data_IF_194815888507
#
_entry.id   IF_194815888507
#
_cell.length_a   1.000
_cell.length_b   1.000
_cell.length_c   1.000
_cell.angle_alpha   90.00
_cell.angle_beta   90.00
_cell.angle_gamma   90.00
#
_symmetry.space_group_name_H-M   'P 1'
#
loop_
_entity.id
_entity.type
_entity.pdbx_description
1 polymer ?
#
# COMPACT_ATOMS: atom_id res chain seq x y z
N UNK A 1 4.55 -56.98 -71.12
CA UNK A 1 4.03 -57.38 -69.52
C UNK A 1 4.98 -56.80 -68.68
N UNK A 2 5.28 -55.46 -68.36
CA UNK A 2 6.47 -54.60 -68.12
C UNK A 2 5.95 -53.70 -67.08
N UNK A 3 6.51 -54.32 -65.99
CA UNK A 3 5.76 -53.26 -64.75
C UNK A 3 7.02 -52.58 -64.29
N UNK A 4 6.97 -51.41 -63.79
CA UNK A 4 7.23 -50.15 -63.70
C UNK A 4 7.70 -49.94 -62.22
N UNK A 5 8.46 -50.00 -61.49
CA UNK A 5 8.94 -49.65 -60.28
C UNK A 5 9.26 -48.28 -60.20
N UNK A 6 8.45 -47.64 -59.33
CA UNK A 6 8.90 -46.13 -58.86
C UNK A 6 9.00 -46.46 -57.16
N UNK A 7 10.48 -45.91 -57.10
CA UNK A 7 11.16 -45.32 -56.24
C UNK A 7 10.79 -44.20 -55.61
N UNK A 8 9.87 -43.75 -54.56
CA UNK A 8 9.83 -42.43 -53.12
C UNK A 8 10.97 -41.99 -52.71
N UNK A 9 11.74 -40.79 -52.91
CA UNK A 9 12.84 -40.48 -51.77
C UNK A 9 12.17 -40.57 -50.65
N UNK A 10 12.54 -40.38 -49.71
CA UNK A 10 12.40 -40.45 -48.05
C UNK A 10 13.00 -39.05 -47.99
N UNK A 11 11.80 -38.31 -47.24
CA UNK A 11 11.86 -36.96 -46.60
C UNK A 11 12.85 -36.61 -45.50
N UNK A 12 13.80 -35.71 -45.66
CA UNK A 12 14.76 -35.00 -45.14
C UNK A 12 14.24 -34.60 -43.74
N UNK A 13 12.87 -34.45 -43.67
CA UNK A 13 12.48 -33.54 -42.36
C UNK A 13 11.99 -34.40 -41.33
N UNK A 14 11.71 -36.17 -41.91
CA UNK A 14 11.89 -37.05 -40.49
C UNK A 14 12.67 -37.07 -39.90
N UNK A 15 14.04 -37.27 -40.47
CA UNK A 15 15.26 -37.34 -40.25
C UNK A 15 15.86 -36.06 -39.26
N UNK A 16 15.29 -34.94 -39.39
CA UNK A 16 15.46 -33.76 -38.60
C UNK A 16 15.04 -33.81 -37.79
N UNK A 17 13.65 -34.46 -37.17
CA UNK A 17 12.76 -34.48 -35.99
C UNK A 17 13.01 -35.69 -35.31
N UNK A 18 13.41 -36.96 -35.67
CA UNK A 18 13.92 -37.88 -34.75
C UNK A 18 15.70 -37.25 -34.28
N UNK A 19 16.78 -36.38 -34.75
CA UNK A 19 17.67 -35.71 -34.15
C UNK A 19 17.48 -35.30 -33.07
N UNK A 20 16.36 -34.13 -33.27
CA UNK A 20 15.56 -33.34 -32.18
C UNK A 20 15.29 -34.27 -31.08
N UNK A 21 14.80 -35.54 -31.78
CA UNK A 21 14.21 -36.55 -30.14
C UNK A 21 15.41 -36.70 -29.43
N UNK A 22 16.62 -37.19 -30.29
CA UNK A 22 17.48 -37.67 -29.42
C UNK A 22 18.57 -36.72 -28.95
N UNK A 23 18.30 -35.59 -29.37
CA UNK A 23 19.28 -34.64 -28.36
C UNK A 23 18.85 -34.67 -26.98
N UNK A 24 17.49 -34.40 -26.81
CA UNK A 24 16.44 -34.53 -25.52
C UNK A 24 16.57 -35.25 -24.91
N UNK A 25 17.04 -36.44 -24.96
CA UNK A 25 17.12 -37.78 -24.05
C UNK A 25 18.77 -37.14 -23.72
N UNK A 26 19.41 -36.27 -24.13
CA UNK A 26 20.94 -36.44 -23.28
C UNK A 26 21.07 -34.62 -22.48
N UNK A 27 19.73 -34.39 -22.18
CA UNK A 27 20.00 -33.67 -21.10
C UNK A 27 20.66 -34.14 -19.99
N UNK A 28 21.67 -33.63 -18.84
CA UNK A 28 22.51 -34.30 -17.90
C UNK A 28 21.62 -34.50 -16.70
N UNK A 29 21.55 -35.69 -16.48
CA UNK A 29 21.01 -35.99 -15.46
C UNK A 29 21.42 -34.68 -14.09
N UNK A 30 21.04 -34.03 -13.52
CA UNK A 30 20.89 -33.46 -12.08
C UNK A 30 20.68 -34.51 -11.09
N UNK A 31 21.76 -34.52 -10.70
CA UNK A 31 21.73 -35.35 -8.83
C UNK A 31 20.62 -34.69 -8.15
N UNK A 32 19.88 -35.07 -7.74
CA UNK A 32 19.10 -34.66 -6.55
C UNK A 32 19.79 -35.37 -5.24
N UNK A 33 20.75 -34.65 -4.88
CA UNK A 33 21.44 -34.38 -3.67
C UNK A 33 20.46 -34.39 -2.39
N UNK A 34 19.99 -35.23 -1.59
CA UNK A 34 19.42 -35.29 -0.63
C UNK A 34 19.57 -33.46 0.11
N UNK A 35 18.22 -33.24 0.24
CA UNK A 35 18.10 -31.71 0.94
C UNK A 35 18.75 -31.43 2.42
N UNK A 36 19.63 -31.27 2.67
CA UNK A 36 19.85 -30.99 3.85
C UNK A 36 19.04 -30.00 4.45
N UNK A 37 18.36 -30.46 5.24
CA UNK A 37 17.34 -29.63 6.36
C UNK A 37 17.51 -28.61 6.13
N UNK A 38 17.23 -27.58 5.41
CA UNK A 38 16.94 -25.97 5.52
C UNK A 38 16.27 -25.88 7.25
N UNK A 39 16.84 -25.07 7.74
CA UNK A 39 16.49 -24.69 9.23
C UNK A 39 15.60 -23.77 8.55
N UNK A 40 14.41 -23.80 9.05
CA UNK A 40 13.21 -22.96 9.08
C UNK A 40 14.10 -21.60 10.01
N UNK A 41 14.54 -20.56 8.93
CA UNK A 41 14.67 -19.04 9.61
C UNK A 41 13.51 -19.09 10.14
N UNK A 42 12.82 -19.32 11.18
CA UNK A 42 12.06 -18.40 11.96
C UNK A 42 12.40 -16.54 11.89
N UNK A 43 12.11 -16.22 11.10
CA UNK A 43 12.29 -14.68 11.64
C UNK A 43 11.12 -14.32 12.56
N UNK A 44 12.13 -14.42 13.61
CA UNK A 44 11.64 -14.49 15.37
C UNK A 44 11.87 -12.65 15.51
N UNK A 45 10.65 -12.02 15.08
CA UNK A 45 10.08 -10.38 15.31
C UNK A 45 11.04 -10.43 16.80
N UNK A 46 12.13 -10.17 17.26
CA UNK A 46 13.04 -9.22 18.06
C UNK A 46 12.49 -8.39 18.20
N UNK A 47 11.58 -7.77 19.16
CA UNK A 47 11.01 -6.08 19.42
C UNK A 47 12.16 -5.60 19.60
N UNK A 48 12.72 -4.40 19.05
CA UNK A 48 13.72 -3.08 20.02
C UNK A 48 13.45 -2.37 20.50
N UNK A 49 13.52 -2.86 22.18
CA UNK A 49 13.02 -2.04 22.65
C UNK A 49 13.88 -0.83 22.83
N UNK A 50 14.03 0.43 23.04
CA UNK A 50 14.78 1.55 23.20
C UNK A 50 14.65 1.81 25.06
N UNK A 51 16.10 2.09 25.52
CA UNK A 51 16.08 2.31 27.00
C UNK A 51 15.90 3.32 26.88
N UNK A 52 14.89 3.65 27.97
CA UNK A 52 14.71 4.88 28.47
C UNK A 52 15.93 6.29 29.09
N UNK A 53 16.64 4.77 29.64
CA UNK A 53 18.17 6.00 29.99
C UNK A 53 19.01 7.21 29.16
N UNK A 54 18.32 6.77 27.52
CA UNK A 54 19.41 7.38 27.01
C UNK A 54 18.06 8.59 26.62
N UNK A 55 16.74 8.66 26.91
CA UNK A 55 16.21 10.28 26.65
C UNK A 55 16.59 11.06 26.39
N UNK A 56 16.57 12.17 25.66
CA UNK A 56 16.86 13.36 25.85
C UNK A 56 15.79 14.07 25.66
N UNK A 57 15.03 15.05 26.73
CA UNK A 57 13.71 16.25 26.14
C UNK A 57 13.80 17.00 24.90
N UNK A 58 14.80 17.54 24.86
CA UNK A 58 14.98 18.45 23.83
C UNK A 58 14.77 17.64 22.25
N UNK A 59 14.96 16.37 22.52
CA UNK A 59 14.46 15.78 21.28
C UNK A 59 12.96 15.63 20.83
N UNK A 60 11.68 15.87 21.43
CA UNK A 60 10.34 15.70 21.88
C UNK A 60 9.86 16.82 22.22
N UNK A 61 8.29 17.03 21.86
CA UNK A 61 7.93 18.21 22.85
C UNK A 61 7.01 18.11 23.46
N UNK A 62 7.26 18.98 24.64
CA UNK A 62 6.62 18.79 25.99
C UNK A 62 5.31 18.49 25.71
N UNK A 63 4.10 17.56 26.45
CA UNK A 63 2.63 18.33 26.77
C UNK A 63 2.29 18.98 27.65
N UNK A 64 1.98 19.80 27.60
CA UNK A 64 1.15 20.66 28.64
C UNK A 64 0.25 20.18 29.34
N UNK A 65 0.69 20.00 30.58
CA UNK A 65 -0.58 19.69 31.31
C UNK A 65 -1.74 20.78 31.88
N UNK A 66 -2.60 20.71 31.84
CA UNK A 66 -3.51 22.21 32.71
C UNK A 66 -2.90 22.09 34.30
N UNK A 67 -2.81 23.06 34.68
CA UNK A 67 -2.48 23.49 36.17
C UNK A 67 -1.18 22.98 37.04
N UNK A 68 -0.17 22.65 36.09
CA UNK A 68 0.95 21.76 36.45
C UNK A 68 1.61 22.71 35.58
N UNK A 69 2.93 22.93 36.41
CA UNK A 69 4.05 23.34 35.91
C UNK A 69 5.42 21.93 35.25
N UNK A 70 5.10 21.12 35.54
CA UNK A 70 5.36 20.10 35.06
C UNK A 70 5.59 19.84 33.67
N UNK A 71 6.69 19.13 32.30
CA UNK A 71 6.75 19.10 30.90
C UNK A 71 6.56 17.66 31.31
N UNK A 72 5.62 16.72 30.83
CA UNK A 72 5.42 15.69 30.41
C UNK A 72 5.97 15.04 28.71
N UNK A 73 6.62 14.67 28.74
CA UNK A 73 7.06 13.84 27.34
C UNK A 73 7.17 12.57 26.90
N UNK A 74 6.47 12.70 25.79
CA UNK A 74 6.25 11.42 24.75
C UNK A 74 7.90 10.85 24.50
N UNK A 75 8.24 9.65 24.72
CA UNK A 75 9.54 9.03 24.68
C UNK A 75 9.09 7.81 23.06
N UNK A 76 7.97 8.05 22.47
CA UNK A 76 7.85 7.61 21.44
C UNK A 76 8.25 7.54 20.03
N UNK A 77 8.61 8.99 20.27
CA UNK A 77 9.64 9.56 19.06
C UNK A 77 11.67 8.86 19.12
N UNK A 78 11.78 8.84 20.59
CA UNK A 78 12.83 8.35 21.05
C UNK A 78 13.12 6.39 20.53
N UNK A 79 12.04 5.90 20.75
CA UNK A 79 11.69 4.42 20.36
C UNK A 79 11.80 4.50 19.04
N UNK A 80 10.67 5.58 18.18
CA UNK A 80 10.58 4.90 16.43
C UNK A 80 12.21 5.18 16.11
N UNK A 81 12.79 6.57 16.70
CA UNK A 81 14.21 6.44 15.88
C UNK A 81 15.39 5.85 16.26
N UNK A 82 15.03 5.42 17.19
CA UNK A 82 16.26 4.21 17.91
C UNK A 82 16.13 2.26 16.94
N UNK A 83 14.53 2.34 16.32
CA UNK A 83 14.04 1.42 16.22
C UNK A 83 14.83 1.90 14.29
N UNK A 84 14.03 2.83 14.10
CA UNK A 84 14.97 3.41 12.50
C UNK A 84 16.61 3.44 12.46
N UNK A 85 17.79 3.45 13.27
CA UNK A 85 19.00 3.58 13.84
C UNK A 85 19.37 2.02 13.20
N UNK A 86 18.52 1.30 14.07
CA UNK A 86 18.38 -0.41 14.02
C UNK A 86 18.55 -0.82 12.54
N UNK A 87 18.24 0.05 11.59
CA UNK A 87 17.78 -0.63 9.94
C UNK A 87 16.39 -0.87 10.16
N UNK A 88 15.13 -0.43 10.95
CA UNK A 88 13.80 -0.64 10.68
C UNK A 88 13.80 -2.23 10.44
N UNK A 89 14.30 -2.87 11.64
CA UNK A 89 13.79 -4.43 11.64
C UNK A 89 11.98 -5.18 11.69
N UNK A 90 12.20 -5.55 10.57
CA UNK A 90 10.23 -5.84 9.92
C UNK A 90 9.44 -5.10 9.21
N UNK A 91 10.86 -4.07 8.57
CA UNK A 91 9.85 -3.44 7.32
C UNK A 91 10.95 -4.04 6.30
N UNK A 92 10.54 -4.45 5.41
CA UNK A 92 11.00 -4.57 3.99
C UNK A 92 11.25 -3.43 2.87
N UNK A 93 11.80 -2.95 3.44
CA UNK A 93 12.00 -1.16 2.45
C UNK A 93 12.99 -1.97 1.49
N UNK A 94 12.34 -2.55 0.26
CA UNK A 94 13.25 -2.90 -0.97
C UNK A 94 14.02 -1.54 -1.99
N UNK A 95 15.03 -1.49 -0.90
CA UNK A 95 15.81 -0.28 -1.66
C UNK A 95 17.11 -0.71 -2.39
N UNK A 96 16.82 -2.17 -3.42
CA UNK A 96 18.14 -2.44 -4.39
C UNK A 96 17.13 -3.84 -4.87
N UNK A 97 17.61 -3.49 -6.30
CA UNK A 97 16.95 -4.74 -7.34
C UNK A 97 17.95 -5.81 -7.59
N UNK A 98 17.91 -6.59 -6.00
CA UNK A 98 18.02 -8.05 -6.24
C UNK A 98 16.95 -9.02 -7.08
N UNK A 99 17.61 -9.07 -8.09
CA UNK A 99 16.26 -10.00 -9.54
C UNK A 99 16.29 -11.04 -8.78
N UNK A 100 15.02 -11.33 -8.38
CA UNK A 100 14.07 -12.09 -7.92
C UNK A 100 12.98 -12.33 -8.72
N UNK A 101 13.44 -12.56 -10.24
CA UNK A 101 12.81 -13.46 -11.23
C UNK A 101 12.20 -14.58 -11.52
N UNK A 102 12.12 -15.52 -10.30
CA UNK A 102 11.16 -16.50 -10.31
C UNK A 102 9.77 -16.28 -10.20
N UNK A 103 9.16 -16.76 -11.18
CA UNK A 103 7.88 -16.28 -11.82
C UNK A 103 7.07 -16.71 -10.87
N UNK A 104 6.86 -15.51 -9.77
CA UNK A 104 5.51 -15.92 -8.58
C UNK A 104 4.45 -16.58 -9.08
N UNK A 105 4.21 -17.47 -8.63
CA UNK A 105 2.57 -18.39 -8.85
C UNK A 105 1.96 -17.76 -7.78
N UNK A 106 1.07 -16.51 -8.21
CA UNK A 106 -0.16 -16.18 -7.33
C UNK A 106 -1.21 -17.41 -6.83
N UNK A 107 -1.59 -17.25 -5.53
CA UNK A 107 -2.66 -18.62 -5.12
C UNK A 107 -3.70 -17.32 -4.68
N UNK A 108 -4.75 -16.99 -5.81
CA UNK A 108 -5.67 -16.08 -5.48
C UNK A 108 -7.07 -16.67 -4.62
N UNK A 109 -7.35 -16.13 -4.11
CA UNK A 109 -9.28 -16.43 -3.44
C UNK A 109 -9.69 -16.85 -4.68
N UNK A 110 -10.54 -17.33 -4.32
CA UNK A 110 -11.87 -17.39 -5.49
C UNK A 110 -13.53 -17.18 -4.63
N UNK A 111 -14.48 -16.75 -5.68
CA UNK A 111 -15.77 -16.68 -4.73
C UNK A 111 -16.19 -17.92 -4.35
N UNK A 112 -16.67 -17.53 -2.97
CA UNK A 112 -17.11 -19.35 -2.07
C UNK A 112 -15.75 -19.16 -1.07
N UNK A 113 -14.80 -18.73 -1.54
CA UNK A 113 -13.65 -19.36 -0.29
C UNK A 113 -13.83 -18.37 0.81
N UNK A 114 -13.44 -19.57 2.28
CA UNK A 114 -13.34 -18.51 3.67
C UNK A 114 -12.33 -18.08 3.69
N UNK A 115 -12.25 -17.62 4.94
CA UNK A 115 -10.98 -16.75 5.84
C UNK A 115 -11.38 -16.35 7.31
N UNK A 116 -10.55 -16.92 7.77
CA UNK A 116 -10.31 -15.90 9.40
C UNK A 116 -9.63 -14.54 9.58
N UNK A 117 -10.05 -14.16 9.83
CA UNK A 117 -10.07 -12.49 9.29
C UNK A 117 -8.97 -11.91 10.95
N UNK A 118 -8.36 -11.46 11.86
CA UNK A 118 -8.04 -10.76 12.43
C UNK A 118 -9.07 -9.16 12.60
N UNK A 119 -8.91 -9.15 13.99
CA UNK A 119 -9.66 -7.61 13.82
C UNK A 119 -9.62 -7.44 15.56
N UNK A 120 -9.46 -5.49 15.69
CA UNK A 120 -9.95 -4.93 16.85
C UNK A 120 -10.16 -6.03 18.13
N UNK A 121 -11.59 -6.37 17.72
CA UNK A 121 -12.33 -6.85 18.35
C UNK A 121 -12.31 -8.25 18.57
N UNK A 122 -11.27 -8.97 18.37
CA UNK A 122 -11.08 -10.66 18.01
C UNK A 122 -10.50 -10.79 16.68
N UNK A 123 -11.24 -12.10 16.05
CA UNK A 123 -11.54 -12.18 14.70
C UNK A 123 -12.97 -12.51 14.04
N UNK A 124 -12.95 -12.57 13.48
CA UNK A 124 -14.56 -12.54 12.18
C UNK A 124 -13.84 -13.64 10.92
N UNK A 125 -14.98 -14.23 11.04
CA UNK A 125 -15.13 -15.66 9.69
C UNK A 125 -15.89 -14.44 8.65
N UNK A 126 -15.08 -14.58 7.27
CA UNK A 126 -15.25 -13.94 6.12
C UNK A 126 -15.64 -14.98 4.91
N UNK A 127 -16.09 -14.67 4.08
CA UNK A 127 -16.92 -15.57 2.75
C UNK A 127 -16.56 -14.60 1.53
N UNK A 128 -15.69 -15.04 0.76
CA UNK A 128 -15.06 -14.07 -0.88
C UNK A 128 -16.54 -13.95 -1.73
N UNK A 129 -17.41 -12.98 -1.42
CA UNK A 129 -18.39 -12.85 -2.25
C UNK A 129 -18.13 -11.99 -3.64
N UNK A 130 -16.62 -11.89 -3.93
CA UNK A 130 -16.24 -11.07 -5.31
C UNK A 130 -14.96 -11.20 -5.11
N UNK A 131 -14.53 -11.35 -6.63
CA UNK A 131 -13.19 -11.19 -6.85
C UNK A 131 -12.97 -10.43 -8.11
N UNK A 132 -12.01 -9.97 -7.88
CA UNK A 132 -10.81 -9.21 -9.57
C UNK A 132 -9.71 -9.90 -9.59
N UNK A 133 -8.91 -9.41 -10.30
CA UNK A 133 -7.61 -9.98 -10.41
C UNK A 133 -6.49 -9.07 -9.69
N UNK A 134 -7.22 -7.97 -8.77
CA UNK A 134 -6.57 -7.56 -7.93
C UNK A 134 -6.88 -7.45 -6.47
N UNK A 135 -8.45 -8.03 -6.25
CA UNK A 135 -9.05 -8.00 -5.19
C UNK A 135 -9.67 -8.67 -4.52
N UNK A 136 -9.95 -9.40 -3.74
CA UNK A 136 -11.02 -10.07 -2.61
C UNK A 136 -11.81 -9.43 -1.82
N UNK A 137 -13.48 -9.19 -2.20
CA UNK A 137 -14.11 -8.96 -1.50
C UNK A 137 -14.55 -9.81 -0.44
N UNK A 138 -14.60 -9.68 0.19
CA UNK A 138 -14.49 -10.44 1.46
C UNK A 138 -15.85 -10.14 2.31
N UNK A 139 -16.53 -10.63 2.60
CA UNK A 139 -17.99 -10.37 4.03
C UNK A 139 -18.34 -11.18 4.87
N UNK A 140 -18.67 -10.70 6.19
CA UNK A 140 -18.23 -11.09 7.25
C UNK A 140 -19.69 -12.44 7.05
N UNK A 141 -19.12 -13.66 7.57
CA UNK A 141 -19.92 -14.78 7.47
C UNK A 141 -20.93 -14.64 8.49
N UNK A 142 -22.35 -14.64 7.72
CA UNK A 142 -23.82 -14.78 8.17
C UNK A 142 -24.18 -13.21 8.11
N UNK A 143 -23.44 -12.37 7.27
CA UNK A 143 -23.85 -11.07 6.68
C UNK A 143 -24.38 -10.93 4.84
N UNK A 144 -24.61 -10.52 4.80
CA UNK A 144 -24.75 -10.26 3.10
C UNK A 144 -25.00 -8.71 2.68
N UNK A 145 -24.34 -9.07 1.49
CA UNK A 145 -24.24 -7.18 1.04
C UNK A 145 -24.98 -7.83 -0.76
N UNK A 146 -25.32 -6.70 -1.16
CA UNK A 146 -25.89 -7.26 -2.61
C UNK A 146 -25.04 -7.51 -3.69
N UNK A 147 -25.16 -8.46 -4.65
CA UNK A 147 -24.37 -8.88 -6.08
C UNK A 147 -24.13 -7.38 -6.69
N UNK A 148 -25.13 -6.54 -6.93
CA UNK A 148 -25.22 -5.38 -7.29
C UNK A 148 -24.13 -4.33 -7.16
N UNK A 149 -23.83 -4.16 -5.30
CA UNK A 149 -23.29 -3.52 -4.70
C UNK A 149 -21.29 -3.89 -4.89
N UNK A 150 -21.61 -5.53 -4.91
CA UNK A 150 -19.84 -6.09 -5.07
C UNK A 150 -19.76 -5.67 -6.27
N UNK A 151 -20.40 -6.26 -7.08
CA UNK A 151 -19.88 -6.13 -8.79
C UNK A 151 -19.84 -4.69 -9.39
N UNK A 152 -20.26 -3.26 -8.69
CA UNK A 152 -20.12 -1.61 -8.79
C UNK A 152 -18.55 -1.71 -8.32
N UNK A 153 -18.78 -1.70 -6.68
CA UNK A 153 -17.49 -2.15 -7.06
C UNK A 153 -16.36 -2.50 -7.44
N UNK A 154 -16.14 -4.05 -7.50
CA UNK A 154 -15.33 -4.49 -8.26
C UNK A 154 -14.80 -3.91 -10.02
N UNK A 155 -15.82 -3.53 -10.40
CA UNK A 155 -16.33 -2.37 -11.44
C UNK A 155 -15.63 -1.21 -11.45
N UNK A 156 -15.31 -0.42 -10.37
CA UNK A 156 -14.84 0.92 -9.93
C UNK A 156 -13.73 0.36 -9.14
N UNK A 157 -13.13 -0.63 -8.87
CA UNK A 157 -11.64 -0.97 -8.14
C UNK A 157 -11.07 -1.27 -9.62
N UNK A 158 -11.16 -1.77 -10.60
CA UNK A 158 -10.54 -2.08 -11.98
C UNK A 158 -10.32 -0.93 -12.58
N UNK A 159 -11.33 0.06 -12.75
CA UNK A 159 -11.10 0.46 -14.11
C UNK A 159 -11.38 2.25 -13.32
N UNK A 160 -11.24 2.48 -11.83
CA UNK A 160 -10.50 3.41 -11.44
C UNK A 160 -9.32 3.50 -10.14
N UNK A 161 -9.87 3.07 -8.89
CA UNK A 161 -9.08 3.02 -7.79
C UNK A 161 -7.82 2.10 -8.25
N UNK A 162 -7.92 1.28 -8.44
CA UNK A 162 -6.63 0.64 -8.56
C UNK A 162 -5.71 0.75 -9.86
N UNK A 163 -6.04 1.27 -10.79
CA UNK A 163 -5.31 2.13 -11.47
C UNK A 163 -4.65 3.23 -11.48
N UNK A 164 -5.45 4.36 -10.64
CA UNK A 164 -4.89 6.08 -10.08
C UNK A 164 -3.92 5.60 -9.39
N UNK A 165 -4.28 4.84 -7.82
CA UNK A 165 -3.97 5.00 -6.76
C UNK A 165 -2.30 3.89 -7.39
N UNK A 166 -1.98 3.18 -8.17
CA UNK A 166 -0.72 2.57 -8.54
C UNK A 166 -0.23 3.51 -9.48
N UNK A 167 -0.89 4.78 -9.96
CA UNK A 167 -0.10 5.84 -11.05
C UNK A 167 0.29 7.09 -9.39
N UNK A 168 -0.03 7.04 -8.52
CA UNK A 168 0.71 8.19 -7.05
C UNK A 168 1.14 6.94 -6.34
N UNK A 169 1.03 5.90 -6.13
CA UNK A 169 1.33 5.41 -4.80
C UNK A 169 2.14 4.07 -5.09
N UNK A 170 1.93 3.82 -6.18
CA UNK A 170 2.15 2.36 -6.36
C UNK A 170 4.38 2.09 -6.16
N UNK A 171 4.64 1.07 -6.11
CA UNK A 171 6.42 0.92 -6.51
C UNK A 171 6.58 -0.31 -7.05
N UNK A 172 7.68 -0.69 -7.38
CA UNK A 172 8.05 -1.39 -8.13
C UNK A 172 8.87 -2.20 -7.06
N UNK A 173 8.49 -3.45 -6.73
CA UNK A 173 8.91 -4.32 -5.72
C UNK A 173 10.28 -4.98 -6.67
N UNK A 174 10.54 -4.82 -7.94
CA UNK A 174 11.67 -5.54 -8.57
C UNK A 174 11.59 -7.22 -8.78
N UNK A 175 9.68 -7.41 -8.42
CA UNK A 175 9.59 -8.65 -8.33
C UNK A 175 8.78 -9.29 -9.71
N UNK A 176 9.54 -8.67 -10.77
CA UNK A 176 8.88 -8.71 -12.36
C UNK A 176 7.37 -8.18 -12.57
N UNK A 177 6.38 -7.49 -11.58
CA UNK A 177 5.00 -7.37 -12.00
C UNK A 177 5.21 -5.66 -11.90
N UNK A 178 6.48 -4.80 -12.22
CA UNK A 178 6.56 -3.05 -12.39
C UNK A 178 5.46 -3.13 -11.20
N UNK A 179 4.98 -1.73 -11.26
CA UNK A 179 4.85 -0.99 -10.50
C UNK A 179 3.33 -1.27 -9.79
N UNK A 180 3.20 -1.72 -8.71
CA UNK A 180 2.27 -2.71 -8.39
C UNK A 180 1.74 -2.28 -6.61
N UNK A 181 0.88 -3.24 -6.32
CA UNK A 181 0.94 -2.93 -5.14
C UNK A 181 1.80 -4.09 -4.04
N UNK A 182 2.07 -4.02 -2.59
CA UNK A 182 2.34 -4.94 -2.01
C UNK A 182 1.98 -6.35 -1.68
N UNK A 183 2.40 -7.50 -2.02
CA UNK A 183 1.76 -8.71 -1.90
C UNK A 183 3.09 -9.57 -0.92
N UNK A 184 2.36 -9.99 0.56
CA UNK A 184 3.52 -10.26 1.16
C UNK A 184 2.80 -11.66 1.67
N UNK A 185 1.87 -12.15 1.19
CA UNK A 185 0.71 -13.54 1.21
C UNK A 185 0.30 -13.98 0.21
N UNK A 186 1.14 -13.68 -1.29
CA UNK A 186 1.16 -14.30 -2.44
C UNK A 186 -0.18 -14.79 -3.14
N UNK A 187 -1.27 -14.01 -2.58
CA UNK A 187 -2.67 -13.75 -3.26
C UNK A 187 -2.41 -13.50 -4.53
N UNK A 188 -2.00 -12.15 -4.52
CA UNK A 188 -1.63 -10.71 -5.61
C UNK A 188 -3.13 -10.34 -5.86
N UNK A 189 -3.98 -10.19 -4.59
CA UNK A 189 -5.47 -9.74 -4.25
C UNK A 189 -5.25 -8.46 -2.90
N UNK A 190 -5.55 -7.66 -2.85
CA UNK A 190 -5.97 -6.60 -1.82
C UNK A 190 -7.09 -7.56 -1.25
N UNK A 191 -7.06 -7.99 -0.21
CA UNK A 191 -8.40 -7.97 0.77
C UNK A 191 -8.98 -7.11 1.55
N UNK A 192 -10.48 -6.70 0.41
CA UNK A 192 -11.23 -6.20 0.86
C UNK A 192 -12.09 -6.22 2.38
N UNK A 193 -12.20 -6.51 3.49
CA UNK A 193 -13.01 -7.18 4.18
C UNK A 193 -13.76 -5.97 4.58
N UNK A 194 -14.92 -7.04 4.89
CA UNK A 194 -16.87 -5.95 4.49
C UNK A 194 -17.28 -6.60 5.63
N UNK A 195 -17.39 -5.85 6.99
CA UNK A 195 -17.99 -5.95 8.48
C UNK A 195 -18.23 -5.25 9.05
N UNK A 196 -19.57 -5.38 10.23
CA UNK A 196 -19.82 -4.07 10.77
C UNK A 196 -19.00 -3.57 11.60
N UNK A 197 -18.71 -2.01 11.72
CA UNK A 197 -17.85 -1.39 12.44
C UNK A 197 -18.89 -0.82 13.39
N UNK A 198 -19.45 0.37 12.65
CA UNK A 198 -20.34 1.20 13.88
C UNK A 198 -21.45 1.34 13.47
N UNK A 199 -22.22 0.79 12.22
CA UNK A 199 -23.49 1.03 11.63
C UNK A 199 -23.30 1.94 10.06
N UNK A 200 -24.14 2.65 9.84
CA UNK A 200 -24.08 3.38 8.82
C UNK A 200 -24.12 5.01 9.17
N UNK A 201 -22.55 5.37 8.86
CA UNK A 201 -22.35 6.90 8.87
C UNK A 201 -20.73 6.78 9.72
N UNK A 202 -19.80 7.63 10.03
CA UNK A 202 -19.43 7.76 11.13
C UNK A 202 -17.85 6.98 10.63
N UNK A 203 -17.84 5.64 10.85
CA UNK A 203 -15.86 5.44 10.09
C UNK A 203 -16.52 3.79 9.33
N UNK A 204 -16.43 4.96 8.04
CA UNK A 204 -16.77 3.95 6.80
C UNK A 204 -15.82 2.76 6.45
N UNK A 205 -14.35 2.91 6.90
CA UNK A 205 -13.58 2.24 7.08
C UNK A 205 -12.23 2.24 7.75
N UNK A 206 -11.16 1.31 8.17
CA UNK A 206 -9.80 1.59 8.34
C UNK A 206 -8.87 0.47 7.69
N UNK A 207 -7.56 1.21 7.69
CA UNK A 207 -6.68 0.24 7.99
C UNK A 207 -5.79 -0.05 9.00
N UNK A 208 -5.28 -1.54 8.85
CA UNK A 208 -4.58 -1.67 10.11
C UNK A 208 -3.00 -2.01 9.22
N UNK A 209 -2.38 -1.31 10.03
CA UNK A 209 -0.76 -1.04 9.94
C UNK A 209 0.13 -2.66 10.38
N UNK A 210 -0.76 -2.88 11.33
CA UNK A 210 -0.44 -4.43 12.52
C UNK A 210 -0.35 -5.60 11.37
N UNK A 211 -1.29 -5.59 10.70
CA UNK A 211 -1.57 -6.53 9.70
C UNK A 211 -0.39 -6.87 8.12
N UNK A 212 -0.28 -5.58 7.90
CA UNK A 212 0.48 -5.38 6.73
C UNK A 212 2.07 -6.12 6.53
N UNK A 213 2.43 -6.85 7.29
CA UNK A 213 3.92 -7.17 7.55
C UNK A 213 2.77 -9.27 6.51
N UNK A 214 1.71 -9.22 7.00
CA UNK A 214 1.01 -10.73 6.55
C UNK A 214 0.05 -10.59 6.13
N UNK A 215 -0.70 -9.72 5.70
CA UNK A 215 -1.67 -9.90 4.55
C UNK A 215 -2.11 -8.12 4.11
N UNK A 216 -2.20 -7.82 2.80
CA UNK A 216 -2.87 -6.94 2.02
C UNK A 216 -4.57 -6.45 2.03
N UNK A 217 -4.67 -5.93 3.85
CA UNK A 217 -6.02 -6.21 3.92
C UNK A 217 -6.59 -4.57 4.46
N UNK A 218 -7.34 -4.10 3.62
CA UNK A 218 -8.45 -3.03 4.49
C UNK A 218 -9.81 -3.28 4.53
N UNK A 219 -10.44 -2.66 5.48
CA UNK A 219 -12.03 -2.88 6.04
C UNK A 219 -12.91 -1.89 5.98
N UNK A 220 -14.13 -1.97 5.71
CA UNK A 220 -14.82 -1.31 5.59
C UNK A 220 -16.34 -1.47 6.31
N UNK A 221 -17.09 -1.01 6.76
CA UNK A 221 -18.54 -0.60 7.42
C UNK A 221 -19.24 -1.47 6.24
N UNK A 222 -19.62 -2.56 5.94
CA UNK A 222 -20.96 -3.48 5.40
C UNK A 222 -22.05 -2.45 5.50
N UNK A 223 -22.54 -1.43 6.71
CA UNK A 223 -23.55 -0.55 6.62
C UNK A 223 -23.57 0.86 6.15
N UNK A 224 -21.84 0.94 5.52
CA UNK A 224 -21.59 2.27 4.40
C UNK A 224 -21.41 1.71 3.35
N UNK A 225 -21.45 0.24 3.04
CA UNK A 225 -21.15 0.08 1.59
C UNK A 225 -22.07 0.31 0.85
N UNK A 226 -23.46 -0.14 0.58
CA UNK A 226 -24.49 0.39 -0.09
C UNK A 226 -24.38 1.87 -0.22
N UNK A 227 -23.69 2.49 0.41
CA UNK A 227 -24.24 4.23 -0.01
C UNK A 227 -23.55 4.49 -0.98
N UNK A 228 -24.25 5.84 -1.81
CA UNK A 228 -23.91 6.02 -2.96
C UNK A 228 -22.45 6.74 -3.13
N UNK A 229 -21.81 6.98 -2.11
CA UNK A 229 -20.66 7.83 -1.85
C UNK A 229 -19.33 6.34 -1.24
N UNK A 230 -19.87 5.70 -0.73
CA UNK A 230 -18.80 4.62 -0.01
C UNK A 230 -17.38 3.93 -0.79
N UNK A 231 -17.53 4.10 -2.45
CA UNK A 231 -16.52 3.81 -3.40
C UNK A 231 -14.87 5.16 -2.64
N UNK A 232 -15.62 6.02 -2.01
CA UNK A 232 -14.46 6.86 -1.53
C UNK A 232 -13.79 6.16 -0.74
N UNK A 233 -14.36 5.53 0.57
CA UNK A 233 -13.73 4.33 1.10
C UNK A 233 -12.76 3.78 1.08
N UNK A 234 -13.20 2.91 -0.32
CA UNK A 234 -11.92 2.26 -1.22
C UNK A 234 -10.85 2.79 -1.59
N UNK A 235 -10.94 3.86 -1.68
CA UNK A 235 -9.63 4.76 -2.37
C UNK A 235 -8.80 5.41 -1.07
N UNK A 236 -9.73 5.76 -0.10
CA UNK A 236 -8.95 6.40 0.93
C UNK A 236 -8.07 5.42 1.77
N UNK A 237 -8.47 4.21 2.20
CA UNK A 237 -8.31 2.82 2.81
C UNK A 237 -7.08 2.28 1.55
N UNK A 238 -6.90 2.19 0.46
CA UNK A 238 -5.92 1.71 -0.27
C UNK A 238 -4.77 2.51 -0.43
N UNK A 239 -5.47 3.56 -0.15
CA UNK A 239 -3.82 4.47 -0.20
C UNK A 239 -2.89 4.75 1.25
N UNK A 240 -3.88 4.30 2.65
CA UNK A 240 -2.54 4.16 3.71
C UNK A 240 -2.48 2.91 3.44
N UNK A 241 -2.56 1.73 3.00
CA UNK A 241 -2.09 0.42 2.67
C UNK A 241 -0.92 0.71 2.31
N UNK A 242 -1.13 1.22 0.53
CA UNK A 242 0.07 1.35 0.03
C UNK A 242 1.19 2.18 0.04
N UNK A 243 0.17 3.32 0.67
CA UNK A 243 1.29 3.84 1.88
C UNK A 243 2.10 3.73 2.82
N UNK A 244 1.65 2.91 4.24
CA UNK A 244 2.66 2.16 4.70
C UNK A 244 3.30 1.41 3.80
N UNK A 245 3.78 0.74 2.45
CA UNK A 245 4.36 -0.03 2.41
C UNK A 245 5.79 1.26 1.38
N UNK A 246 5.39 2.18 1.61
CA UNK A 246 6.05 2.93 1.12
C UNK A 246 7.20 3.76 2.05
N UNK A 247 6.20 4.74 3.34
CA UNK A 247 7.12 4.62 4.13
C UNK A 247 5.63 5.03 5.78
N UNK A 248 5.73 3.64 6.24
CA UNK A 248 5.26 3.25 7.33
C UNK A 248 5.19 4.41 8.87
N UNK A 249 5.91 5.82 8.57
CA UNK A 249 6.30 5.91 9.32
C UNK A 249 5.64 7.81 9.30
N UNK A 250 5.26 7.90 8.03
CA UNK A 250 5.16 9.52 7.45
C UNK A 250 3.60 10.48 9.05
N UNK A 251 3.70 11.66 8.85
CA UNK A 251 3.00 12.10 9.70
C UNK A 251 2.09 12.07 9.16
N UNK A 252 0.71 11.84 10.37
CA UNK A 252 -0.49 11.75 10.12
C UNK A 252 -0.80 13.01 9.12
N UNK A 253 -0.39 13.79 9.09
CA UNK A 253 -1.28 15.17 8.09
C UNK A 253 -1.05 15.28 6.97
N UNK A 254 0.30 14.68 6.53
CA UNK A 254 1.11 13.91 5.08
C UNK A 254 -0.21 12.94 4.41
N UNK A 255 0.14 11.55 5.66
CA UNK A 255 -0.94 10.24 5.24
C UNK A 255 -2.37 10.60 4.87
N UNK A 256 -3.29 11.04 5.70
CA UNK A 256 -4.32 11.12 5.67
C UNK A 256 -4.58 12.22 4.75
N UNK A 257 -3.72 13.30 4.45
CA UNK A 257 -4.00 14.53 3.21
C UNK A 257 -3.61 13.64 2.01
N UNK A 258 -2.93 12.67 1.56
CA UNK A 258 -2.94 11.28 1.00
C UNK A 258 -4.19 10.65 0.35
N UNK A 259 -4.72 10.28 1.78
CA UNK A 259 -5.89 9.49 1.56
C UNK A 259 -7.28 10.06 1.05
N UNK A 260 -6.97 11.37 1.24
CA UNK A 260 -8.36 12.29 1.22
C UNK A 260 -7.94 12.52 -0.67
N UNK A 261 -6.64 12.76 -1.00
CA UNK A 261 -6.12 13.13 -2.50
C UNK A 261 -6.03 11.73 -3.18
N UNK A 262 -6.34 10.78 -2.89
CA UNK A 262 -6.79 9.57 -3.39
C UNK A 262 -8.11 9.60 -3.98
N UNK A 263 -8.91 9.82 -3.04
CA UNK A 263 -10.14 9.91 -3.24
C UNK A 263 -10.55 11.06 -4.40
N UNK A 264 -9.92 11.94 -4.11
CA UNK A 264 -10.32 12.94 -5.26
C UNK A 264 -9.86 13.27 -6.51
N UNK A 265 -8.32 11.99 -6.29
CA UNK A 265 -8.02 11.81 -7.66
C UNK A 265 -8.96 10.05 -8.41
N UNK A 266 -9.71 10.01 -7.94
CA UNK A 266 -10.34 8.75 -8.42
C UNK A 266 -11.96 9.33 -8.68
N UNK A 267 -12.32 10.21 -7.68
CA UNK A 267 -14.04 10.48 -8.03
C UNK A 267 -14.20 11.97 -8.38
N UNK A 268 -12.52 13.13 -7.99
CA UNK A 268 -12.96 14.18 -7.72
C UNK A 268 -13.91 14.95 -6.28
N UNK A 269 -14.07 15.64 -6.60
CA UNK A 269 -14.67 16.35 -4.62
C UNK A 269 -15.93 15.53 -4.26
N UNK A 270 -15.77 15.36 -3.63
CA UNK A 270 -17.37 14.74 -2.72
C UNK A 270 -17.52 15.26 -1.56
N UNK A 271 -18.51 14.94 -0.45
CA UNK A 271 -19.66 15.33 0.33
C UNK A 271 -18.46 15.46 1.50
N UNK A 272 -17.95 14.83 2.03
CA UNK A 272 -16.84 14.63 2.59
C UNK A 272 -15.57 15.50 2.51
N UNK A 273 -14.70 15.46 1.36
CA UNK A 273 -13.86 16.27 1.02
C UNK A 273 -14.65 18.12 1.03
N UNK A 274 -15.13 18.18 0.68
CA UNK A 274 -15.73 19.67 0.72
C UNK A 274 -15.87 19.80 2.14
N UNK A 275 -16.47 18.97 3.19
CA UNK A 275 -16.33 19.11 4.66
C UNK A 275 -15.57 19.06 5.31
N UNK A 276 -14.25 18.61 5.20
CA UNK A 276 -13.00 18.84 5.17
C UNK A 276 -12.71 20.10 5.02
N UNK A 277 -12.40 20.08 3.59
CA UNK A 277 -11.95 21.48 3.03
C UNK A 277 -12.40 23.18 3.73
N UNK A 278 -13.53 22.75 3.71
CA UNK A 278 -14.44 23.65 4.22
C UNK A 278 -14.28 23.75 5.83
N UNK A 279 -14.14 23.04 6.69
CA UNK A 279 -13.61 22.67 8.36
C UNK A 279 -12.42 23.58 7.98
N UNK A 280 -11.62 23.06 7.54
CA UNK A 280 -9.85 23.80 6.99
C UNK A 280 -9.76 25.45 7.12
N UNK A 281 -10.65 25.83 5.74
CA UNK A 281 -11.03 27.31 5.35
C UNK A 281 -11.40 28.17 6.66
N UNK A 282 -12.46 27.58 7.37
CA UNK A 282 -12.55 28.35 8.14
C UNK A 282 -12.22 28.46 10.01
N UNK A 283 -11.37 27.56 9.62
CA UNK A 283 -10.09 27.11 10.84
C UNK A 283 -8.87 27.04 10.40
N UNK A 284 -8.46 28.49 9.31
CA UNK A 284 -6.92 28.32 8.65
C UNK A 284 -6.19 28.95 9.70
N UNK A 285 -6.52 28.67 11.03
CA UNK A 285 -5.57 29.42 11.86
C UNK A 285 -4.90 27.72 12.54
N UNK A 286 -5.32 26.82 12.17
CA UNK A 286 -4.89 25.30 12.78
C UNK A 286 -3.93 25.06 11.46
N UNK A 287 -2.30 24.76 12.20
CA UNK A 287 -1.44 24.23 11.56
C UNK A 287 -1.72 23.02 10.86
N UNK A 288 -1.50 23.31 9.64
CA UNK A 288 -1.15 21.54 8.66
C UNK A 288 -0.48 20.96 9.57
N UNK A 289 0.80 21.10 10.09
CA UNK A 289 2.00 20.15 10.56
C UNK A 289 1.28 19.68 11.97
N UNK A 290 0.30 20.02 12.78
CA UNK A 290 -0.08 19.99 13.65
C UNK A 290 -1.96 18.63 13.90
N UNK A 291 -1.45 17.48 14.04
CA UNK A 291 -2.41 16.57 13.74
C UNK A 291 -3.45 16.67 15.13
N UNK A 292 -4.62 16.84 15.25
CA UNK A 292 -5.17 16.37 16.36
C UNK A 292 -7.01 15.76 15.91
N UNK A 293 -6.71 15.17 14.92
CA UNK A 293 -7.73 14.50 14.42
C UNK A 293 -9.18 15.35 14.33
N UNK A 294 -9.17 16.36 14.07
CA UNK A 294 -10.30 17.52 13.28
C UNK A 294 -10.23 17.39 12.08
N UNK A 295 -11.72 17.86 11.91
CA UNK A 295 -12.28 17.53 10.24
C UNK A 295 -11.45 18.81 9.49
N UNK A 296 -10.87 19.32 10.46
CA UNK A 296 -10.15 20.73 9.64
C UNK A 296 -8.57 19.68 9.32
N UNK A 297 -8.21 19.24 9.96
CA UNK A 297 -6.50 18.34 9.80
C UNK A 297 -6.69 17.67 8.73
N UNK A 298 -7.57 16.94 8.34
CA UNK A 298 -7.67 16.30 7.34
C UNK A 298 -7.67 17.39 6.08
N UNK A 299 -8.15 18.43 6.52
CA UNK A 299 -8.99 19.32 4.91
C UNK A 299 -7.38 19.98 4.65
N UNK A 300 -6.89 20.38 5.90
CA UNK A 300 -5.56 21.59 5.85
C UNK A 300 -4.39 20.24 4.85
N UNK A 301 -4.27 19.33 5.42
CA UNK A 301 -3.53 18.30 4.77
C UNK A 301 -3.77 17.71 3.08
N UNK A 302 -4.93 17.15 3.19
CA UNK A 302 -5.56 17.11 1.70
C UNK A 302 -4.89 18.27 0.63
N UNK A 303 -5.30 19.44 0.61
CA UNK A 303 -5.29 20.84 0.14
C UNK A 303 -3.93 21.65 -0.11
N UNK A 304 -3.31 21.00 1.11
CA UNK A 304 -1.53 21.30 0.94
C UNK A 304 -0.83 19.73 0.06
N UNK A 305 -1.01 18.64 0.12
CA UNK A 305 -0.75 18.06 -0.91
C UNK A 305 -0.93 17.95 -2.53
N UNK A 306 -2.81 18.67 -2.55
CA UNK A 306 -2.66 19.07 -3.93
C UNK A 306 -2.35 20.06 -4.42
N UNK A 307 -1.47 20.98 -3.50
CA UNK A 307 -1.23 22.74 -4.17
C UNK A 307 0.31 22.53 -4.21
N UNK A 308 1.19 20.63 -3.62
CA UNK A 308 2.46 20.42 -4.26
C UNK A 308 1.98 19.85 -5.45
N UNK A 309 0.80 19.10 -5.42
CA UNK A 309 0.89 18.20 -6.60
C UNK A 309 0.84 19.37 -8.00
N UNK A 310 0.31 20.55 -7.78
CA UNK A 310 0.27 21.48 -8.77
C UNK A 310 1.41 22.05 -8.61
N UNK A 311 2.31 22.53 -8.21
CA UNK A 311 3.40 23.10 -7.96
C UNK A 311 4.68 22.51 -8.03
N UNK A 312 5.01 21.05 -7.94
CA UNK A 312 5.96 20.51 -7.87
C UNK A 312 6.26 19.51 -8.75
N UNK A 313 5.26 19.32 -9.77
CA UNK A 313 5.21 17.87 -10.50
C UNK A 313 3.98 17.25 -10.85
N UNK A 314 3.08 17.53 -10.09
CA UNK A 314 1.66 16.07 -10.41
C UNK A 314 1.88 15.23 -10.00
N UNK A 315 1.52 14.32 -10.35
CA UNK A 315 1.62 12.35 -9.86
C UNK A 315 2.87 11.96 -9.45
N UNK A 316 3.80 12.33 -10.44
CA UNK A 316 5.45 12.27 -10.25
C UNK A 316 6.09 12.46 -8.91
N UNK A 317 5.26 13.85 -8.55
CA UNK A 317 6.01 14.37 -7.31
C UNK A 317 5.18 14.16 -6.05
N UNK A 318 4.43 13.46 -6.34
CA UNK A 318 3.30 12.66 -4.82
C UNK A 318 3.78 11.38 -4.70
N UNK A 319 4.23 10.86 -5.79
CA UNK A 319 4.76 9.34 -5.62
C UNK A 319 6.25 9.63 -4.89
N UNK A 320 7.12 10.69 -5.42
CA UNK A 320 8.29 10.49 -4.72
C UNK A 320 8.22 11.00 -3.26
N UNK A 321 7.22 11.77 -2.93
CA UNK A 321 7.19 12.68 -1.46
C UNK A 321 6.60 11.34 -0.61
N UNK A 322 5.69 10.46 -1.30
CA UNK A 322 4.95 8.96 -0.26
C UNK A 322 6.28 8.00 0.09
N UNK A 323 7.78 8.01 -1.38
CA UNK A 323 8.44 7.48 -1.14
C UNK A 323 9.66 7.84 0.08
N UNK A 324 9.26 9.06 0.33
CA UNK A 324 10.33 9.79 1.24
C UNK A 324 10.82 9.60 2.12
N UNK A 325 11.12 8.75 3.05
CA UNK A 325 11.52 8.20 4.56
C UNK A 325 12.20 9.25 4.87
N UNK A 326 12.37 10.47 5.08
CA UNK A 326 12.77 11.55 5.75
C UNK A 326 11.53 12.30 6.58
N UNK A 327 10.51 11.56 6.24
CA UNK A 327 8.80 11.97 6.85
C UNK A 327 8.90 13.55 7.17
N UNK A 328 7.44 14.04 6.99
CA UNK A 328 7.13 15.10 7.67
C UNK A 328 7.78 16.26 6.96
N UNK A 329 8.15 17.61 7.07
CA UNK A 329 8.57 18.60 6.82
C UNK A 329 10.07 18.84 6.27
N UNK A 330 10.37 16.96 6.38
CA UNK A 330 11.60 17.14 5.98
C UNK A 330 11.64 16.72 4.37
N UNK A 331 10.30 15.50 3.68
CA UNK A 331 10.24 15.16 3.12
C UNK A 331 9.78 16.54 2.08
N UNK A 332 8.97 17.07 2.41
CA UNK A 332 8.73 18.65 1.99
C UNK A 332 9.64 19.28 1.16
N UNK A 333 10.78 19.50 2.08
CA UNK A 333 11.79 20.20 1.88
C UNK A 333 12.35 19.60 0.89
N UNK A 334 12.81 18.25 1.10
CA UNK A 334 13.26 17.59 -0.13
C UNK A 334 12.61 17.80 -1.50
N UNK A 335 11.47 17.50 -1.38
CA UNK A 335 10.74 17.67 -2.97
C UNK A 335 10.83 18.84 -3.24
N UNK A 336 10.59 19.97 -2.01
CA UNK A 336 10.87 21.33 -2.97
C UNK A 336 12.02 21.71 -3.77
N UNK A 337 12.77 20.77 -3.16
CA UNK A 337 14.46 21.05 -3.57
C UNK A 337 14.69 21.06 -5.14
N UNK A 338 14.18 19.51 -5.02
CA UNK A 338 14.35 18.99 -5.92
C UNK A 338 13.04 18.57 -6.98
N UNK A 339 12.12 19.77 -7.39
CA UNK A 339 10.85 19.16 -7.95
C UNK A 339 11.08 18.64 -9.49
N UNK A 340 9.89 17.80 -9.55
CA UNK A 340 9.83 16.91 -10.62
C UNK A 340 9.34 17.56 -12.29
N UNK A 341 10.12 18.10 -13.03
CA UNK A 341 9.41 18.82 -14.10
C UNK A 341 9.14 20.42 -13.96
N UNK A 342 9.63 21.09 -12.80
CA UNK A 342 9.77 21.98 -12.69
C UNK A 342 11.38 22.72 -12.37
N UNK A 343 11.25 24.08 -12.16
CA UNK A 343 13.06 24.75 -11.85
C UNK A 343 13.38 24.32 -10.08
N UNK A 344 14.17 23.47 -10.11
CA UNK A 344 14.81 23.29 -8.86
C UNK A 344 15.13 24.58 -7.89
N UNK A 345 14.91 24.41 -6.98
CA UNK A 345 15.27 25.32 -5.56
C UNK A 345 13.97 26.33 -5.44
N UNK A 346 12.59 25.73 -5.17
CA UNK A 346 11.43 26.61 -5.36
C UNK A 346 11.40 27.27 -4.06
N UNK A 347 12.70 26.56 -2.62
CA UNK A 347 12.45 27.06 -1.24
C UNK A 347 14.13 27.09 -1.35
N UNK A 348 14.45 28.25 -0.79
CA UNK A 348 15.63 28.94 -0.23
C UNK A 348 15.80 27.98 0.81
N UNK A 349 17.56 28.64 1.37
CA UNK A 349 17.20 28.10 2.63
C UNK A 349 17.10 29.50 3.81
N UNK A 350 17.38 30.56 3.10
CA UNK A 350 17.06 32.09 3.96
C UNK A 350 16.86 32.50 2.72
N UNK A 351 15.67 33.99 3.77
CA UNK A 351 15.41 34.59 2.77
C UNK A 351 16.09 35.73 1.84
N UNK A 352 17.57 35.08 1.57
CA UNK A 352 18.54 35.87 0.31
C UNK A 352 18.50 34.77 -0.44
N UNK A 353 17.42 34.07 -0.89
CA UNK A 353 17.89 32.55 -1.74
C UNK A 353 16.29 32.16 -2.44
N UNK A 354 15.44 33.59 -2.24
CA UNK A 354 14.14 33.26 -2.60
C UNK A 354 14.11 34.49 -3.57
#
# INVERSE_FOLDING_TARGET
>A
MEVTQMSERCSTRACSLLLIFLVSIMSPLASADPVESSENQSFEFTPVFADLDNFVPSDSHPYMLPDSDEALYSATRMMKNTWIDEGMPGVDIATSPQSMTSGRACTPYNEGDTATVPTSGGSIDVTVEKTTSTAAFMVQSGRTLSSTVLNNWASTWDSTVYPTLMTYFGKDYFDGRGIAAPDVDNNCQIEVIIYAIDGAYNIGGYFSPGMSASREAIFIDIDDAPLTWSKVILAHELQHLMHNALDPYENLWIDEGAADMAAFLCFGGSSTLYGHVNAWTTASHYSVRWWNQRTADYGGGFIFLLYLADHLGGGPAIRKLAQDSSTGAAGIEDLARNPIGATPGVIGRDFIDI
#
